data_IF_902310905856
#
_entry.id   IF_902310905856
#
_cell.length_a   1.000
_cell.length_b   1.000
_cell.length_c   1.000
_cell.angle_alpha   90.00
_cell.angle_beta   90.00
_cell.angle_gamma   90.00
#
_symmetry.space_group_name_H-M   'P 1'
#
loop_
_entity.id
_entity.type
_entity.pdbx_description
1 polymer ?
#
# COMPACT_ATOMS: atom_id res chain seq x y z
N UNK A 1 -6.65 -6.81 -10.47
CA UNK A 1 -7.51 -6.10 -9.23
C UNK A 1 -5.71 -5.51 -8.18
N UNK A 2 -6.05 -4.11 -7.43
CA UNK A 2 -5.10 -3.44 -6.87
C UNK A 2 -4.76 -3.89 -5.47
N UNK A 3 -3.48 -5.07 -5.94
CA UNK A 3 -2.88 -5.63 -4.56
C UNK A 3 -2.20 -4.61 -3.54
N UNK A 4 -2.10 -3.51 -4.16
CA UNK A 4 -0.96 -2.61 -3.82
C UNK A 4 -1.73 -1.66 -2.56
N UNK A 5 -3.00 -1.19 -2.08
CA UNK A 5 -3.10 -0.44 -1.21
C UNK A 5 -3.31 -1.13 -0.22
N UNK A 6 -3.61 -2.54 0.22
CA UNK A 6 -4.08 -3.14 0.67
C UNK A 6 -5.27 -4.62 0.99
N UNK A 7 -5.45 -4.67 -0.27
CA UNK A 7 -6.67 -5.16 -0.53
C UNK A 7 -6.49 -6.87 0.06
N UNK A 8 -5.24 -7.10 0.31
CA UNK A 8 -5.32 -8.24 1.13
C UNK A 8 -5.83 -8.60 2.36
N UNK A 9 -6.08 -7.08 3.84
CA UNK A 9 -5.81 -6.56 4.68
C UNK A 9 -7.59 -6.69 4.83
N UNK A 10 -8.13 -5.88 3.86
CA UNK A 10 -9.52 -5.42 3.26
C UNK A 10 -10.51 -7.15 3.25
N UNK A 11 -9.56 -7.70 2.02
CA UNK A 11 -10.40 -9.07 1.92
C UNK A 11 -10.72 -9.35 3.14
N UNK A 12 -9.65 -10.08 3.85
CA UNK A 12 -9.59 -10.39 5.49
C UNK A 12 -10.67 -10.27 5.88
N UNK A 13 -10.61 -8.87 6.17
CA UNK A 13 -11.95 -8.11 6.97
C UNK A 13 -13.18 -8.26 6.46
N UNK A 14 -13.36 -8.53 5.23
CA UNK A 14 -14.82 -9.26 4.62
C UNK A 14 -15.19 -10.39 4.25
N UNK A 15 -14.31 -11.09 4.85
CA UNK A 15 -14.37 -12.43 4.85
C UNK A 15 -14.27 -13.12 3.07
N UNK A 16 -13.81 -12.49 2.39
CA UNK A 16 -13.45 -12.19 1.02
C UNK A 16 -12.20 -13.03 0.29
N UNK A 17 -11.66 -13.62 1.34
CA UNK A 17 -10.24 -14.14 1.13
C UNK A 17 -10.01 -15.26 0.16
N UNK A 18 -11.02 -15.98 -0.08
CA UNK A 18 -10.88 -17.20 -0.93
C UNK A 18 -11.40 -16.48 -2.46
N UNK A 19 -12.23 -15.42 -2.61
CA UNK A 19 -12.67 -14.94 -3.90
C UNK A 19 -11.17 -14.04 -4.50
N UNK A 20 -10.11 -13.49 -3.43
CA UNK A 20 -9.15 -13.41 -3.73
C UNK A 20 -7.82 -13.63 -3.83
N UNK A 21 -7.93 -15.21 -3.27
CA UNK A 21 -6.99 -16.43 -3.63
C UNK A 21 -6.79 -16.84 -4.89
N UNK A 22 -8.24 -16.71 -5.75
CA UNK A 22 -7.93 -16.77 -7.08
C UNK A 22 -7.49 -15.80 -8.15
N UNK A 23 -6.54 -14.79 -7.47
CA UNK A 23 -5.73 -13.94 -8.02
C UNK A 23 -4.40 -14.25 -7.36
N UNK A 24 -3.16 -14.27 -8.70
CA UNK A 24 -1.86 -14.79 -8.17
C UNK A 24 -1.50 -13.35 -7.64
N UNK A 25 -1.38 -13.24 -6.47
CA UNK A 25 0.01 -12.33 -5.56
C UNK A 25 1.20 -12.21 -6.20
N UNK A 26 1.41 -11.50 -7.48
CA UNK A 26 2.90 -10.93 -7.59
C UNK A 26 3.73 -10.32 -6.40
N UNK A 27 4.33 -11.32 -5.71
CA UNK A 27 5.83 -10.27 -5.23
C UNK A 27 7.23 -10.08 -6.08
N UNK A 28 6.86 -8.67 -6.93
CA UNK A 28 7.07 -8.33 -7.80
C UNK A 28 7.72 -6.70 -7.38
N UNK A 29 8.81 -6.57 -7.99
CA UNK A 29 9.32 -5.27 -8.12
C UNK A 29 8.04 -4.19 -8.77
N UNK A 30 7.43 -4.85 -9.66
CA UNK A 30 6.10 -3.88 -10.04
C UNK A 30 5.27 -3.87 -9.30
N UNK A 31 4.80 -4.78 -8.22
CA UNK A 31 4.17 -4.52 -7.15
C UNK A 31 4.64 -3.67 -6.51
N UNK A 32 5.68 -3.80 -5.72
CA UNK A 32 6.31 -2.57 -4.37
C UNK A 32 6.47 -1.23 -5.37
N UNK A 33 6.40 -0.73 -7.07
CA UNK A 33 6.85 0.26 -7.08
C UNK A 33 5.68 0.82 -7.21
N UNK A 34 4.38 -0.05 -7.77
CA UNK A 34 2.73 0.54 -7.41
C UNK A 34 2.87 0.66 -6.45
N UNK A 35 2.72 0.15 -5.28
CA UNK A 35 2.91 0.66 -3.39
C UNK A 35 3.16 1.45 -3.63
N UNK A 36 4.66 1.84 -4.14
CA UNK A 36 5.22 3.02 -3.39
C UNK A 36 4.68 4.26 -4.13
N UNK A 37 4.18 4.38 -5.71
CA UNK A 37 3.54 4.89 -6.02
C UNK A 37 1.80 5.83 -5.63
N UNK A 38 0.99 4.93 -5.01
CA UNK A 38 -0.51 5.14 -4.02
C UNK A 38 0.47 5.41 -2.72
N UNK A 39 1.33 4.69 -1.92
CA UNK A 39 1.97 5.55 -0.78
C UNK A 39 2.28 6.62 -0.91
N UNK A 40 2.70 6.99 -2.18
CA UNK A 40 3.76 8.51 -2.01
C UNK A 40 2.73 10.08 -3.21
N UNK A 41 1.77 9.44 -3.00
CA UNK A 41 0.56 10.86 -3.92
C UNK A 41 -0.33 10.32 -3.81
N UNK A 42 -1.28 11.63 -3.18
CA UNK A 42 -2.28 11.76 -2.59
C UNK A 42 -3.23 11.87 -4.00
N UNK A 43 -4.83 12.18 -3.69
CA UNK A 43 -5.80 12.07 -4.20
C UNK A 43 -5.77 13.30 -5.35
N UNK A 44 -5.06 14.22 -5.39
CA UNK A 44 -5.06 15.43 -6.17
C UNK A 44 -3.44 15.36 -6.88
N UNK A 45 -3.22 14.16 -6.73
CA UNK A 45 -1.73 14.06 -7.95
C UNK A 45 -0.57 14.71 -6.79
N UNK A 46 -0.12 15.54 -5.59
CA UNK A 46 0.36 15.77 -4.71
C UNK A 46 1.80 14.91 -4.14
N UNK A 47 2.63 14.93 -4.04
CA UNK A 47 3.76 14.12 -3.61
C UNK A 47 3.79 14.44 -2.12
N UNK A 48 3.76 12.95 -0.93
CA UNK A 48 4.11 12.71 0.19
C UNK A 48 5.47 12.00 0.55
N UNK A 49 5.74 11.85 1.66
CA UNK A 49 6.55 11.10 2.22
C UNK A 49 5.87 10.00 2.94
N UNK A 50 6.43 8.82 3.20
CA UNK A 50 5.54 7.24 3.30
C UNK A 50 4.95 8.09 4.23
N UNK A 51 5.08 8.61 5.81
CA UNK A 51 4.54 8.28 7.02
C UNK A 51 3.74 9.62 7.23
N UNK A 52 4.11 10.78 6.26
CA UNK A 52 2.29 12.00 6.09
C UNK A 52 1.77 11.07 5.15
N UNK A 53 1.90 10.06 4.13
CA UNK A 53 0.69 9.98 3.52
C UNK A 53 0.11 8.99 4.25
N UNK A 54 0.33 7.85 4.98
CA UNK A 54 0.24 6.90 6.13
C UNK A 54 -1.04 7.93 6.91
N UNK A 55 -0.58 8.94 8.02
CA UNK A 55 -0.88 9.96 9.03
C UNK A 55 -2.14 10.79 7.90
N UNK A 56 -2.19 11.34 6.99
CA UNK A 56 -3.21 11.73 6.05
C UNK A 56 -4.20 10.63 5.85
N UNK A 57 -3.70 9.36 5.46
CA UNK A 57 -5.27 8.46 5.12
C UNK A 57 -5.73 8.10 6.75
N UNK A 58 -5.05 8.03 7.69
CA UNK A 58 -6.11 7.72 8.69
C UNK A 58 -6.41 9.16 9.06
N UNK A 59 -6.06 9.96 8.92
CA UNK A 59 -6.71 11.35 9.62
C UNK A 59 -8.37 11.81 8.41
N UNK A 60 -7.70 11.18 7.29
CA UNK A 60 -9.36 11.08 6.49
C UNK A 60 -10.27 10.06 7.24
N UNK A 61 -9.65 8.73 7.02
CA UNK A 61 -10.39 7.84 7.74
C UNK A 61 -10.93 7.18 8.56
N UNK A 62 -11.96 7.59 9.58
CA UNK A 62 -11.73 7.85 11.11
C UNK A 62 -11.51 6.28 11.76
N UNK A 63 -11.03 5.91 12.92
CA UNK A 63 -11.05 4.86 13.38
C UNK A 63 -12.11 4.04 13.75
N UNK A 64 -11.89 2.88 13.21
CA UNK A 64 -13.23 1.81 13.32
C UNK A 64 -13.98 1.57 11.39
N UNK A 65 -12.80 2.12 10.58
CA UNK A 65 -13.48 2.22 9.22
C UNK A 65 -12.57 1.32 8.79
N UNK A 66 -13.04 0.34 7.64
CA UNK A 66 -12.15 -0.60 7.02
C UNK A 66 -10.52 -0.10 6.58
N UNK A 67 -10.84 0.81 6.13
CA UNK A 67 -9.37 1.87 5.32
C UNK A 67 -8.52 1.78 6.59
N UNK A 68 -9.20 2.38 7.49
CA UNK A 68 -8.37 2.81 8.60
C UNK A 68 -7.72 1.68 9.38
N UNK A 69 -8.50 0.33 10.00
CA UNK A 69 -8.23 -0.52 10.06
C UNK A 69 -7.12 -1.43 9.16
N UNK A 70 -7.17 -1.55 7.71
CA UNK A 70 -6.20 -1.96 6.88
C UNK A 70 -4.96 -1.87 6.83
N UNK A 71 -5.07 0.03 6.58
CA UNK A 71 -3.82 0.49 6.93
C UNK A 71 -3.00 0.67 7.42
N UNK A 72 -3.75 0.88 8.80
CA UNK A 72 -2.82 0.18 10.21
C UNK A 72 -2.08 -1.28 10.90
N UNK A 73 -2.91 -1.98 9.72
CA UNK A 73 -2.05 -3.39 9.80
C UNK A 73 -1.26 -3.43 8.53
N UNK A 74 -1.35 -3.04 7.89
CA UNK A 74 -0.44 -2.98 6.69
C UNK A 74 0.62 -1.95 6.53
N UNK A 75 0.64 -1.22 7.34
CA UNK A 75 1.96 -0.23 7.41
C UNK A 75 3.83 -0.95 7.58
N UNK A 76 3.84 -2.16 7.90
CA UNK A 76 5.29 -3.03 7.80
C UNK A 76 5.15 -2.95 6.56
N UNK A 77 4.32 -3.53 6.14
CA UNK A 77 4.61 -4.39 4.50
C UNK A 77 4.30 -3.11 3.89
N UNK A 78 3.98 -1.95 3.51
CA UNK A 78 3.74 -1.63 2.84
C UNK A 78 5.14 -0.33 2.94
N UNK A 79 5.66 -0.06 4.16
CA UNK A 79 7.18 0.93 3.96
C UNK A 79 8.21 -0.12 3.74
N UNK A 80 8.23 -1.46 3.46
CA UNK A 80 9.29 -2.27 3.19
C UNK A 80 8.60 -2.45 1.45
N UNK A 81 7.93 -2.80 1.17
CA UNK A 81 7.60 -2.18 -0.08
C UNK A 81 8.44 -0.74 -1.06
N UNK A 82 7.83 0.34 -0.01
CA UNK A 82 8.22 2.07 -0.62
C UNK A 82 10.00 1.49 -0.19
N UNK A 83 10.79 1.30 1.02
CA UNK A 83 11.98 0.98 0.51
C UNK A 83 12.86 0.08 0.11
N UNK A 84 12.32 -0.77 -0.56
CA UNK A 84 12.76 -1.47 -1.83
C UNK A 84 12.54 -1.46 -2.74
N UNK A 85 11.57 0.17 -3.32
CA UNK A 85 11.59 0.63 -4.34
C UNK A 85 13.03 1.60 -4.46
N UNK A 86 12.76 2.49 -3.87
CA UNK A 86 13.64 3.90 -3.29
C UNK A 86 14.93 3.07 -3.31
N UNK A 87 15.30 2.09 -2.68
CA UNK A 87 16.74 0.88 -3.03
C UNK A 87 17.66 0.69 -4.78
N UNK A 88 16.41 0.67 -5.24
CA UNK A 88 16.11 0.40 -6.86
C UNK A 88 16.33 1.17 -7.34
N UNK A 89 15.86 2.43 -7.11
CA UNK A 89 16.10 3.82 -7.76
C UNK A 89 17.84 4.28 -7.42
N UNK A 90 17.91 4.15 -6.51
CA UNK A 90 19.14 4.09 -5.62
C UNK A 90 20.21 3.50 -6.58
N UNK A 91 20.07 2.34 -6.50
CA UNK A 91 20.77 1.76 -7.71
C UNK A 91 20.77 1.96 -8.78
N UNK A 92 20.45 2.22 -9.44
CA UNK A 92 20.39 2.45 -10.97
C UNK A 92 21.28 3.73 -11.80
N UNK A 93 22.11 2.70 -12.59
CA UNK A 93 23.54 3.70 -13.10
C UNK A 93 22.40 5.16 -13.80
N UNK A 94 23.20 6.32 -13.94
CA UNK A 94 22.66 6.81 -14.28
C UNK A 94 22.98 7.65 -15.99
#
# INVERSE_FOLDING_TARGET
MAHHSGAVYEAEQRGLTEELAVYDREDSPVLDALIFADMTTGPAGQSFDFDDRIDEILVRYEPGSEVHTAISAARPYLGGAVRRTLERLGGQPK
#
